data_IF_794866834231
#
_entry.id   IF_794866834231
#
_cell.length_a   1.000
_cell.length_b   1.000
_cell.length_c   1.000
_cell.angle_alpha   90.00
_cell.angle_beta   90.00
_cell.angle_gamma   90.00
#
_symmetry.space_group_name_H-M   'P 1'
#
loop_
_entity.id
_entity.type
_entity.pdbx_description
1 polymer ?
#
# COMPACT_ATOMS: atom_id res chain seq x y z
N UNK A 1 3.43 8.10 -8.76
CA UNK A 1 3.97 6.75 -8.03
C UNK A 1 5.42 6.31 -9.29
N UNK A 2 6.26 6.19 -8.50
CA UNK A 2 7.28 5.92 -8.81
C UNK A 2 7.03 3.91 -9.37
N UNK A 3 5.94 3.77 -10.39
CA UNK A 3 6.01 2.61 -10.78
C UNK A 3 6.92 2.45 -11.77
N UNK A 4 8.15 1.51 -11.50
CA UNK A 4 9.11 1.57 -12.44
C UNK A 4 8.82 0.33 -13.26
N UNK A 5 8.22 -0.92 -13.63
CA UNK A 5 7.23 -1.78 -14.59
C UNK A 5 7.12 -0.99 -15.43
N UNK A 6 5.94 0.12 -14.98
CA UNK A 6 5.26 0.76 -15.92
C UNK A 6 5.80 2.50 -16.28
N UNK A 7 7.04 3.10 -15.87
CA UNK A 7 7.33 4.15 -15.70
C UNK A 7 7.05 5.18 -16.42
N UNK A 8 6.52 6.19 -15.80
CA UNK A 8 5.93 7.59 -16.48
C UNK A 8 6.94 8.17 -17.22
N UNK A 9 7.89 8.14 -16.47
CA UNK A 9 8.79 9.20 -17.01
C UNK A 9 10.09 7.87 -17.83
N UNK A 10 10.11 6.98 -18.38
CA UNK A 10 10.66 6.12 -19.34
C UNK A 10 12.19 6.27 -18.57
N UNK A 11 12.28 5.58 -17.47
CA UNK A 11 13.59 5.77 -16.62
C UNK A 11 14.42 4.39 -16.85
N UNK A 12 15.82 4.56 -16.93
CA UNK A 12 16.24 3.32 -16.96
C UNK A 12 16.60 2.54 -15.62
N UNK A 13 15.99 3.24 -14.36
CA UNK A 13 16.72 2.71 -13.24
C UNK A 13 15.71 2.57 -12.36
N UNK A 14 15.22 1.69 -11.21
CA UNK A 14 14.32 1.68 -10.18
C UNK A 14 14.67 2.78 -9.50
N UNK A 15 15.30 3.83 -9.53
CA UNK A 15 16.20 4.61 -8.63
C UNK A 15 15.71 6.25 -8.96
N UNK A 16 16.02 5.85 -11.03
CA UNK A 16 15.75 7.10 -11.63
C UNK A 16 14.22 7.47 -11.25
N UNK A 17 13.39 6.28 -11.45
CA UNK A 17 11.92 6.04 -11.65
C UNK A 17 11.88 7.13 -10.79
N UNK A 18 12.55 6.69 -9.42
CA UNK A 18 12.04 7.24 -7.80
C UNK A 18 12.64 8.64 -7.77
N UNK A 19 13.44 9.02 -8.35
CA UNK A 19 14.35 10.60 -8.60
C UNK A 19 13.41 11.46 -9.04
N UNK A 20 12.94 11.19 -10.13
CA UNK A 20 11.66 11.78 -11.13
C UNK A 20 10.44 11.94 -10.36
N UNK A 21 9.79 11.07 -9.73
CA UNK A 21 8.88 10.71 -8.84
C UNK A 21 8.95 12.42 -7.91
N UNK A 22 10.04 12.11 -6.98
CA UNK A 22 10.50 13.03 -6.34
C UNK A 22 10.09 14.60 -6.64
N UNK A 23 11.28 14.64 -8.10
CA UNK A 23 11.30 15.99 -8.79
C UNK A 23 9.77 16.39 -9.21
N UNK A 24 8.84 15.56 -10.01
CA UNK A 24 8.11 15.74 -10.14
C UNK A 24 6.66 16.57 -8.94
N UNK A 25 6.51 15.79 -7.50
CA UNK A 25 5.76 16.01 -6.73
C UNK A 25 6.74 17.52 -6.41
N UNK A 26 7.96 17.74 -5.90
CA UNK A 26 7.87 18.85 -5.48
C UNK A 26 8.04 20.32 -6.74
N UNK A 27 8.16 19.72 -8.03
CA UNK A 27 7.52 20.53 -8.81
C UNK A 27 6.18 20.90 -9.05
N UNK A 28 5.30 19.64 -8.42
CA UNK A 28 4.29 20.08 -8.10
C UNK A 28 3.47 21.27 -7.12
N UNK A 29 4.26 20.91 -5.71
CA UNK A 29 4.20 21.57 -4.50
C UNK A 29 4.57 22.79 -4.88
N UNK A 30 5.19 23.32 -5.78
CA UNK A 30 5.50 24.56 -6.48
C UNK A 30 4.82 25.28 -7.13
N UNK A 31 4.62 24.77 -8.26
CA UNK A 31 2.82 25.31 -9.12
C UNK A 31 1.78 25.85 -8.44
N UNK A 32 1.67 24.89 -7.24
CA UNK A 32 -0.02 25.07 -6.49
C UNK A 32 0.48 25.90 -5.48
N UNK A 33 1.67 25.88 -5.05
CA UNK A 33 2.14 26.87 -3.92
C UNK A 33 2.41 26.33 -2.56
N UNK A 34 3.01 26.27 -2.21
CA UNK A 34 3.49 25.88 -0.61
C UNK A 34 1.81 25.98 0.12
N UNK A 35 1.97 27.21 0.49
CA UNK A 35 1.05 27.71 1.64
C UNK A 35 -0.55 27.85 1.43
N UNK A 36 -0.70 27.05 0.02
CA UNK A 36 -2.15 26.48 -0.23
C UNK A 36 -2.13 24.83 -0.03
N UNK A 37 -1.32 24.16 0.33
CA UNK A 37 -0.96 22.94 0.68
C UNK A 37 -0.95 22.69 2.14
N UNK A 38 -1.82 21.79 2.82
CA UNK A 38 -1.91 21.66 4.20
C UNK A 38 -0.97 20.04 4.21
N UNK A 39 -1.22 19.15 3.54
CA UNK A 39 -0.26 17.90 3.65
C UNK A 39 -0.26 17.37 2.38
N UNK A 40 0.69 15.93 2.06
CA UNK A 40 0.76 15.26 1.71
C UNK A 40 0.13 13.76 1.83
N UNK A 41 -0.81 12.99 1.76
CA UNK A 41 -1.45 12.15 1.82
C UNK A 41 -0.64 10.94 0.67
N UNK A 42 -0.31 9.84 1.51
CA UNK A 42 0.31 8.57 0.94
C UNK A 42 -0.19 7.23 1.90
N UNK A 43 -0.10 5.96 0.92
CA UNK A 43 -0.13 4.80 1.50
C UNK A 43 1.48 4.47 1.80
N UNK A 44 1.68 3.67 3.00
CA UNK A 44 2.43 3.58 4.03
C UNK A 44 3.68 2.59 2.81
N UNK A 45 2.51 1.53 2.21
CA UNK A 45 3.00 0.36 0.79
C UNK A 45 1.92 0.47 0.26
N UNK A 46 1.74 0.84 -1.18
CA UNK A 46 0.87 1.01 -2.31
C UNK A 46 -0.32 -0.22 -2.19
N UNK A 47 -1.51 -0.16 -1.96
CA UNK A 47 -2.74 -1.60 -2.53
C UNK A 47 -2.82 -1.47 -3.00
N UNK A 48 -4.63 -0.86 -3.43
CA UNK A 48 -5.13 -1.80 -4.42
C UNK A 48 -4.64 -0.78 -6.17
N UNK A 49 -3.76 0.20 -5.97
CA UNK A 49 -2.90 0.53 -7.38
C UNK A 49 -2.10 -0.41 -7.82
N UNK A 50 -2.24 -1.69 -7.46
CA UNK A 50 -1.20 -2.63 -7.88
C UNK A 50 -0.01 -3.42 -6.87
N UNK A 51 0.09 -2.89 -5.74
CA UNK A 51 1.41 -3.08 -4.69
C UNK A 51 2.82 -2.43 -5.39
N UNK A 52 2.91 -1.56 -5.83
CA UNK A 52 3.24 -0.46 -6.30
C UNK A 52 4.38 -0.51 -5.42
N UNK A 53 5.77 -0.93 -5.54
CA UNK A 53 6.91 -1.31 -4.66
C UNK A 53 7.61 0.42 -5.03
N UNK A 54 8.10 1.01 -3.67
CA UNK A 54 8.61 2.29 -3.68
C UNK A 54 10.20 2.09 -3.76
N UNK A 55 10.85 2.72 -4.11
CA UNK A 55 12.35 2.65 -3.87
C UNK A 55 12.63 3.25 -2.21
N UNK A 56 13.78 2.13 -1.93
CA UNK A 56 13.80 2.55 -0.34
C UNK A 56 13.90 3.81 -0.13
N UNK A 57 14.69 5.01 -0.69
CA UNK A 57 14.65 6.35 -0.52
C UNK A 57 13.72 7.19 -0.19
N UNK A 58 12.24 6.91 -1.05
CA UNK A 58 11.36 7.77 -1.91
C UNK A 58 10.52 8.08 -0.80
N UNK A 59 10.01 7.04 -0.20
CA UNK A 59 9.15 8.35 1.19
C UNK A 59 9.96 8.90 2.00
N UNK A 60 11.26 8.70 2.28
CA UNK A 60 12.21 9.43 3.14
C UNK A 60 12.25 10.92 2.44
N UNK A 61 12.37 10.87 1.17
CA UNK A 61 12.30 12.07 0.52
C UNK A 61 11.63 12.42 0.18
N UNK A 62 10.21 12.17 0.49
CA UNK A 62 8.90 12.89 0.70
C UNK A 62 8.50 13.65 1.92
N UNK A 63 9.24 12.66 2.99
CA UNK A 63 9.11 13.18 4.49
C UNK A 63 10.07 14.56 4.39
N UNK A 64 10.81 13.98 3.51
CA UNK A 64 11.77 15.37 4.05
C UNK A 64 11.58 16.97 2.87
N UNK A 65 10.54 16.45 1.26
CA UNK A 65 9.80 17.61 1.10
C UNK A 65 8.67 18.31 1.95
N UNK A 66 8.35 17.20 2.70
CA UNK A 66 6.95 18.03 3.75
C UNK A 66 7.76 18.42 4.62
N UNK A 67 8.83 18.06 5.00
CA UNK A 67 9.77 19.27 6.51
C UNK A 67 9.70 20.51 5.78
N UNK A 68 10.53 20.23 4.38
CA UNK A 68 11.27 21.87 3.50
C UNK A 68 9.75 22.94 3.62
N UNK A 69 9.02 22.49 2.74
CA UNK A 69 7.40 23.19 3.05
C UNK A 69 6.44 23.55 3.91
N UNK A 70 6.85 22.65 5.33
CA UNK A 70 6.22 23.02 6.18
C UNK A 70 4.68 22.19 6.00
N UNK A 71 4.54 21.13 5.77
CA UNK A 71 3.47 20.17 5.14
C UNK A 71 2.71 18.89 5.88
N UNK A 72 2.39 18.88 6.70
CA UNK A 72 2.16 17.31 7.15
C UNK A 72 1.99 16.38 6.16
N UNK A 73 2.87 15.23 6.53
CA UNK A 73 2.78 13.67 6.47
C UNK A 73 1.98 12.49 6.59
N UNK A 74 0.93 12.49 6.29
CA UNK A 74 -0.50 11.41 6.24
C UNK A 74 -0.36 10.13 5.83
N UNK A 75 0.12 8.89 6.63
CA UNK A 75 0.05 7.59 5.83
C UNK A 75 -0.99 7.20 6.04
N UNK A 76 -1.44 6.70 4.83
CA UNK A 76 -2.70 5.47 5.16
C UNK A 76 -2.26 4.42 5.33
N UNK A 77 -2.59 3.61 6.20
CA UNK A 77 -2.34 2.08 6.93
C UNK A 77 -3.31 1.14 6.58
N UNK A 78 -4.34 1.44 5.88
CA UNK A 78 -5.52 0.99 5.82
C UNK A 78 -5.24 -0.58 5.37
N UNK A 79 -4.70 -0.66 4.11
CA UNK A 79 -3.64 -1.78 3.49
C UNK A 79 -2.52 -2.63 4.03
N UNK A 80 -1.39 -1.62 4.50
CA UNK A 80 0.05 -1.89 4.45
C UNK A 80 0.60 -2.09 6.30
N UNK A 81 -1.00 -2.27 7.28
CA UNK A 81 -1.12 -1.91 8.77
C UNK A 81 -1.01 -3.24 9.05
N UNK A 82 -1.18 -3.63 10.41
CA UNK A 82 -1.24 -4.38 11.01
C UNK A 82 -0.62 -5.49 10.73
N UNK A 83 0.94 -5.89 10.33
CA UNK A 83 1.33 -6.46 10.50
C UNK A 83 1.68 -7.46 9.03
N UNK A 84 0.86 -6.44 8.25
CA UNK A 84 0.83 -7.32 6.12
C UNK A 84 2.08 -6.81 5.86
N UNK A 85 2.80 -6.38 5.84
CA UNK A 85 3.86 -5.87 5.29
C UNK A 85 5.52 -6.38 6.05
N UNK A 86 4.83 -6.86 7.22
CA UNK A 86 6.05 -7.96 8.08
C UNK A 86 6.33 -6.65 8.99
N UNK A 87 5.85 -5.90 8.94
CA UNK A 87 6.02 -4.48 10.34
C UNK A 87 4.84 -4.41 10.74
N UNK A 88 4.66 -3.77 12.36
CA UNK A 88 3.07 -3.13 12.65
C UNK A 88 2.44 -2.32 11.19
N UNK A 89 3.43 -1.45 10.84
CA UNK A 89 3.10 -0.72 9.85
C UNK A 89 3.80 -0.35 8.74
N UNK A 90 3.39 -0.29 7.57
CA UNK A 90 3.92 -0.08 6.22
C UNK A 90 5.51 1.13 5.79
N UNK A 91 4.75 1.84 7.02
CA UNK A 91 5.55 3.05 6.77
C UNK A 91 6.88 3.11 7.64
N UNK A 92 6.99 1.85 8.56
CA UNK A 92 7.88 1.21 9.41
C UNK A 92 9.63 0.85 8.22
N UNK A 93 9.08 -0.15 7.42
CA UNK A 93 10.11 -0.39 6.34
C UNK A 93 10.42 0.76 5.50
N UNK A 94 10.18 1.82 5.83
CA UNK A 94 10.77 2.94 4.88
C UNK A 94 12.06 4.08 5.87
N UNK A 95 11.61 3.71 7.28
CA UNK A 95 12.24 4.44 8.49
C UNK A 95 11.84 6.29 8.63
N UNK A 96 10.60 6.62 8.06
CA UNK A 96 9.85 7.57 8.38
C UNK A 96 8.84 7.80 9.57
N UNK A 97 8.80 9.16 10.13
CA UNK A 97 7.63 9.31 11.31
C UNK A 97 6.81 10.33 10.73
N UNK A 98 5.48 9.41 10.32
CA UNK A 98 4.49 10.78 9.69
C UNK A 98 3.99 11.31 10.86
N UNK A 99 2.83 12.74 10.69
CA UNK A 99 2.23 13.31 11.28
C UNK A 99 0.96 12.70 11.82
N UNK A 100 0.45 11.94 10.68
CA UNK A 100 -1.44 11.25 10.95
C UNK A 100 -0.76 10.15 10.27
N UNK A 101 -1.69 9.47 11.08
CA UNK A 101 -1.38 7.42 10.61
C UNK A 101 -3.46 7.34 10.42
N UNK A 102 -3.30 6.69 9.01
CA UNK A 102 -5.19 6.19 9.01
C UNK A 102 -4.58 4.82 9.36
N UNK A 103 -6.19 4.62 9.74
CA UNK A 103 -5.98 3.04 10.08
C UNK A 103 -7.28 1.78 9.89
N UNK A 104 -7.37 1.01 9.54
CA UNK A 104 -9.03 0.19 9.46
C UNK A 104 -8.41 -1.15 9.49
N UNK A 105 -9.09 -2.27 8.59
CA UNK A 105 -9.80 -3.44 8.50
C UNK A 105 -8.38 -4.08 9.22
N UNK A 106 -7.22 -4.25 9.21
CA UNK A 106 -6.37 -5.19 9.77
C UNK A 106 -6.68 -4.88 11.72
N UNK A 107 -6.72 -3.90 12.11
CA UNK A 107 -7.02 -3.60 13.51
C UNK A 107 -8.15 -4.05 13.94
N UNK A 108 -9.50 -4.51 13.44
CA UNK A 108 -10.15 -6.07 13.57
C UNK A 108 -10.03 -6.94 13.46
N UNK A 109 -9.58 -7.11 12.30
CA UNK A 109 -8.77 -8.22 11.26
C UNK A 109 -10.29 -8.67 10.67
N UNK A 110 -11.28 -7.90 10.41
CA UNK A 110 -12.48 -7.73 9.77
C UNK A 110 -13.76 -8.30 10.47
N UNK A 111 -13.26 -8.87 11.83
CA UNK A 111 -14.39 -9.08 12.76
C UNK A 111 -15.95 -8.52 13.32
N UNK A 112 -15.35 -6.81 13.04
CA UNK A 112 -16.08 -5.78 13.24
C UNK A 112 -15.93 -4.21 12.54
N UNK A 113 -16.36 -3.41 11.81
CA UNK A 113 -15.83 -2.32 11.39
C UNK A 113 -15.75 -1.49 12.67
N UNK A 114 -14.26 -0.93 12.42
CA UNK A 114 -13.81 0.09 13.31
C UNK A 114 -12.49 0.86 12.19
N UNK A 115 -12.42 1.99 12.25
CA UNK A 115 -11.31 2.93 11.60
C UNK A 115 -11.26 3.45 12.88
N UNK A 116 -9.72 4.33 12.45
CA UNK A 116 -8.89 5.13 13.40
C UNK A 116 -8.43 6.26 12.26
N UNK A 117 -7.83 7.22 13.42
CA UNK A 117 -6.71 7.89 13.16
C UNK A 117 -5.81 8.19 14.53
N UNK A 118 -4.06 8.11 14.12
CA UNK A 118 -3.52 8.20 15.04
C UNK A 118 -2.73 9.53 14.53
N UNK A 119 -2.35 10.59 15.87
CA UNK A 119 -1.84 11.88 15.19
C UNK A 119 -0.25 12.14 16.65
N UNK A 120 0.31 13.03 15.70
CA UNK A 120 1.73 13.13 16.55
C UNK A 120 1.69 13.91 17.37
N UNK A 121 2.43 14.51 18.23
CA UNK A 121 2.27 14.70 19.52
C UNK A 121 2.62 16.77 19.14
N UNK A 122 3.17 16.84 17.63
CA UNK A 122 3.13 18.19 17.38
C UNK A 122 1.77 18.60 16.62
N UNK A 123 1.14 17.65 16.66
CA UNK A 123 -0.34 17.83 16.38
C UNK A 123 -1.29 18.09 17.46
N UNK A 124 -1.50 17.26 18.42
CA UNK A 124 -2.34 17.06 19.80
C UNK A 124 -1.92 18.27 20.50
N UNK A 125 -0.34 18.66 20.66
CA UNK A 125 0.04 19.60 21.44
C UNK A 125 -0.54 21.23 20.97
N UNK A 126 -0.83 21.98 19.81
CA UNK A 126 -1.70 22.03 19.24
C UNK A 126 -2.81 22.96 19.71
N UNK A 127 -3.46 22.05 20.03
CA UNK A 127 -4.42 22.03 20.81
C UNK A 127 -4.69 21.61 22.36
N UNK A 128 -3.36 21.60 23.01
CA UNK A 128 -3.71 21.89 24.47
C UNK A 128 -4.74 22.69 24.87
N UNK A 129 -4.69 24.11 24.67
CA UNK A 129 -5.83 25.15 24.57
C UNK A 129 -6.59 25.62 23.73
N UNK A 130 -7.31 24.41 22.81
CA UNK A 130 -7.94 24.77 22.48
C UNK A 130 -9.37 23.64 21.92
N UNK A 131 -10.31 23.87 21.25
CA UNK A 131 -11.00 22.52 21.43
C UNK A 131 -10.52 21.87 19.67
N UNK A 132 -10.77 20.68 20.00
CA UNK A 132 -10.29 19.63 18.74
C UNK A 132 -11.73 19.30 18.68
N UNK A 133 -12.52 19.71 17.26
CA UNK A 133 -13.40 19.25 16.81
C UNK A 133 -13.73 18.12 16.07
N UNK A 134 -13.38 17.23 16.96
CA UNK A 134 -13.53 15.50 17.01
C UNK A 134 -15.16 15.07 17.50
N UNK A 135 -15.22 14.11 16.73
CA UNK A 135 -16.78 13.55 17.03
C UNK A 135 -17.25 12.97 16.34
N UNK A 136 -17.67 11.36 16.15
CA UNK A 136 -18.85 11.20 15.31
C UNK A 136 -19.45 9.93 16.36
N UNK A 137 -21.16 10.05 16.40
CA UNK A 137 -21.89 9.10 17.32
C UNK A 137 -21.14 7.68 17.18
N UNK A 138 -20.47 7.01 16.89
CA UNK A 138 -20.67 5.68 16.77
C UNK A 138 -18.48 5.65 17.17
N UNK A 139 -18.41 6.82 17.38
CA UNK A 139 -16.67 6.71 17.99
C UNK A 139 -16.88 6.22 19.10
N UNK A 140 -15.60 5.22 19.57
CA UNK A 140 -15.03 4.20 20.52
C UNK A 140 -16.37 3.34 20.91
N UNK A 141 -16.75 2.90 20.27
CA UNK A 141 -17.62 1.78 19.73
C UNK A 141 -16.81 0.78 20.46
N UNK A 142 -17.72 0.89 22.40
CA UNK A 142 -17.30 -0.82 23.12
C UNK A 142 -16.81 -1.78 22.57
N UNK A 143 -17.85 -2.58 21.87
CA UNK A 143 -17.20 -4.40 21.23
C UNK A 143 -16.11 -3.71 20.36
N UNK A 144 -16.43 -2.97 19.28
CA UNK A 144 -15.64 -2.47 18.12
C UNK A 144 -13.79 -2.70 18.75
N UNK A 145 -14.11 -1.39 20.00
CA UNK A 145 -12.34 -1.00 20.60
C UNK A 145 -12.16 -2.71 21.66
N UNK A 146 -13.08 -3.41 22.16
CA UNK A 146 -12.85 -4.61 22.79
C UNK A 146 -12.36 -6.03 21.75
N UNK A 147 -12.86 -5.58 20.13
CA UNK A 147 -12.50 -6.55 19.61
C UNK A 147 -11.25 -6.08 18.49
N UNK A 148 -10.61 -5.10 18.67
CA UNK A 148 -9.73 -4.71 18.53
C UNK A 148 -8.55 -4.88 19.05
N UNK A 149 -8.92 -5.07 21.06
CA UNK A 149 -7.59 -5.34 21.89
C UNK A 149 -7.28 -6.74 21.76
N UNK A 150 -8.45 -7.64 21.45
CA UNK A 150 -8.40 -9.19 21.58
C UNK A 150 -7.22 -9.46 20.07
N UNK A 151 -7.65 -8.48 18.71
CA UNK A 151 -6.92 -8.69 17.63
C UNK A 151 -5.57 -8.59 17.93
N UNK A 152 -5.30 -7.29 18.28
CA UNK A 152 -3.64 -6.37 18.57
C UNK A 152 -3.17 -7.70 19.32
N UNK A 153 -3.88 -8.38 21.18
CA UNK A 153 -2.84 -9.20 21.43
C UNK A 153 -2.52 -10.87 20.58
N UNK A 154 -3.91 -11.09 19.86
CA UNK A 154 -3.65 -12.33 19.08
C UNK A 154 -2.05 -11.97 18.19
N UNK A 155 -1.69 -11.00 17.11
CA UNK A 155 -0.71 -10.15 16.66
C UNK A 155 0.69 -10.33 17.61
N UNK A 156 0.51 -10.11 18.49
CA UNK A 156 2.09 -10.71 19.28
C UNK A 156 2.18 -11.77 19.65
N UNK A 157 1.19 -12.43 20.66
CA UNK A 157 1.35 -13.24 21.17
C UNK A 157 1.51 -14.88 19.88
N UNK A 158 1.12 -14.91 19.27
CA UNK A 158 0.78 -15.71 17.99
C UNK A 158 2.27 -15.51 17.24
N UNK A 159 2.68 -14.27 17.04
CA UNK A 159 4.20 -13.87 16.01
C UNK A 159 3.96 -13.55 14.66
N UNK A 160 2.63 -12.76 14.43
CA UNK A 160 2.27 -12.68 13.39
C UNK A 160 3.21 -11.80 12.02
N UNK A 161 4.27 -11.04 12.50
CA UNK A 161 5.12 -10.57 12.06
C UNK A 161 6.27 -11.43 11.37
N UNK A 162 6.24 -12.70 12.33
CA UNK A 162 7.76 -13.71 11.88
C UNK A 162 7.02 -14.32 10.63
N UNK A 163 5.91 -15.13 10.56
CA UNK A 163 5.22 -15.71 10.09
C UNK A 163 4.81 -14.83 8.77
N UNK A 164 4.27 -13.95 8.30
CA UNK A 164 4.64 -12.72 7.16
C UNK A 164 5.67 -13.24 6.82
N UNK A 165 7.31 -12.64 7.34
CA UNK A 165 7.85 -12.42 6.99
C UNK A 165 8.56 -14.03 6.01
N UNK A 166 8.56 -14.60 7.06
CA UNK A 166 8.55 -16.01 6.05
C UNK A 166 8.17 -16.21 5.24
N UNK A 167 6.71 -16.31 5.29
CA UNK A 167 5.40 -16.69 4.06
C UNK A 167 5.46 -16.02 2.59
N UNK A 168 6.22 -14.33 3.26
CA UNK A 168 6.27 -13.81 1.79
C UNK A 168 7.74 -14.24 1.50
N UNK A 169 8.43 -14.20 1.88
CA UNK A 169 10.37 -14.96 1.59
C UNK A 169 9.59 -16.22 0.76
N UNK A 170 8.69 -17.00 0.77
CA UNK A 170 8.64 -18.19 0.43
C UNK A 170 7.77 -18.21 -0.70
N UNK A 171 6.79 -16.94 -0.65
CA UNK A 171 5.77 -16.63 -1.48
C UNK A 171 6.79 -15.61 -2.99
N UNK A 172 7.66 -15.19 -2.70
CA UNK A 172 8.62 -14.49 -3.52
C UNK A 172 9.64 -15.96 -4.46
N UNK A 173 9.93 -16.59 -3.90
CA UNK A 173 10.74 -18.02 -4.18
C UNK A 173 9.46 -18.47 -5.61
N UNK A 174 8.33 -19.03 -4.47
CA UNK A 174 7.48 -19.56 -5.67
C UNK A 174 6.86 -18.62 -7.30
N UNK A 175 6.98 -17.31 -7.02
CA UNK A 175 6.22 -16.77 -7.64
C UNK A 175 7.51 -16.48 -9.04
N UNK A 176 8.99 -16.36 -8.69
CA UNK A 176 9.56 -16.71 -8.97
C UNK A 176 10.00 -17.65 -10.13
N UNK A 177 9.84 -18.60 -9.66
CA UNK A 177 9.70 -20.06 -10.14
C UNK A 177 8.60 -20.06 -11.45
N UNK A 178 7.49 -19.71 -11.16
CA UNK A 178 5.78 -19.18 -11.85
C UNK A 178 6.34 -18.18 -12.77
N UNK A 179 7.54 -17.20 -12.83
CA UNK A 179 7.99 -16.51 -13.72
C UNK A 179 8.54 -16.90 -14.48
N UNK A 180 9.18 -18.00 -14.53
CA UNK A 180 10.32 -18.88 -15.33
C UNK A 180 9.59 -19.52 -16.56
N UNK A 181 8.34 -20.02 -15.86
CA UNK A 181 7.62 -20.92 -16.41
C UNK A 181 6.69 -20.32 -17.41
N UNK A 182 6.07 -19.15 -17.24
CA UNK A 182 4.80 -18.61 -17.66
C UNK A 182 5.36 -17.07 -17.69
N UNK A 183 5.60 -17.13 -19.55
CA UNK A 183 5.75 -15.69 -19.98
C UNK A 183 4.83 -14.46 -20.16
N UNK A 184 3.29 -15.02 -19.64
CA UNK A 184 2.32 -14.47 -19.42
C UNK A 184 2.64 -13.83 -17.62
N UNK A 185 2.94 -14.10 -16.95
CA UNK A 185 3.57 -13.11 -15.82
C UNK A 185 4.29 -11.93 -16.18
N UNK A 186 4.21 -10.76 -16.12
CA UNK A 186 4.77 -9.46 -16.86
C UNK A 186 5.89 -9.31 -15.47
N UNK A 187 5.08 -9.04 -13.90
CA UNK A 187 5.96 -8.67 -13.22
C UNK A 187 5.31 -8.99 -12.05
N UNK A 188 5.94 -8.90 -10.55
CA UNK A 188 6.26 -9.55 -9.27
C UNK A 188 6.37 -8.88 -8.01
N UNK A 189 5.59 -7.85 -7.42
CA UNK A 189 5.65 -6.92 -6.31
C UNK A 189 5.58 -7.86 -5.09
N UNK A 190 5.87 -7.68 -4.26
CA UNK A 190 5.40 -7.65 -2.79
C UNK A 190 6.52 -7.37 -1.43
N UNK A 191 5.61 -7.43 -0.34
CA UNK A 191 6.35 -6.85 1.02
C UNK A 191 5.37 -7.05 1.97
N UNK A 192 6.21 -8.44 2.31
CA UNK A 192 5.73 -9.10 3.53
C UNK A 192 4.54 -9.82 2.51
N UNK A 193 3.36 -9.76 3.12
CA UNK A 193 2.24 -10.37 2.38
C UNK A 193 1.12 -9.49 1.71
N UNK A 194 1.67 -8.71 1.32
CA UNK A 194 1.43 -7.59 0.79
C UNK A 194 1.68 -7.47 -0.80
N UNK A 195 0.80 -8.41 -1.93
CA UNK A 195 1.46 -8.44 -2.84
C UNK A 195 0.82 -8.87 -4.05
N UNK A 196 1.43 -8.58 -5.56
CA UNK A 196 0.64 -8.36 -6.59
C UNK A 196 1.50 -9.18 -7.93
N UNK A 197 0.48 -9.56 -8.65
CA UNK A 197 0.68 -10.63 -9.66
C UNK A 197 0.03 -9.64 -11.02
N UNK A 198 1.31 -9.47 -11.95
CA UNK A 198 1.01 -8.59 -13.39
C UNK A 198 0.35 -9.33 -14.49
N UNK A 199 -0.18 -9.65 -14.68
CA UNK A 199 -0.49 -10.29 -16.29
C UNK A 199 -0.14 -9.71 -17.33
N UNK A 200 0.35 -10.05 -18.49
CA UNK A 200 0.43 -9.41 -19.73
C UNK A 200 0.62 -10.62 -20.98
N UNK A 201 0.11 -10.05 -22.45
CA UNK A 201 0.14 -10.50 -23.28
C UNK A 201 1.78 -10.80 -23.98
N UNK A 202 2.57 -9.86 -23.53
CA UNK A 202 3.47 -9.97 -24.15
C UNK A 202 4.74 -9.14 -23.22
N UNK A 203 5.55 -9.48 -22.78
CA UNK A 203 6.25 -9.42 -21.42
C UNK A 203 7.49 -8.34 -22.09
N UNK A 204 7.91 -7.95 -23.46
CA UNK A 204 8.71 -7.38 -23.86
C UNK A 204 8.56 -5.99 -24.03
N UNK A 205 6.88 -5.66 -24.83
CA UNK A 205 5.69 -4.53 -24.79
C UNK A 205 5.50 -4.16 -23.66
N UNK A 206 5.41 -5.55 -22.45
CA UNK A 206 4.26 -4.74 -21.01
C UNK A 206 3.15 -4.94 -21.61
N UNK A 207 2.51 -5.65 -22.82
CA UNK A 207 0.98 -5.01 -23.30
C UNK A 207 0.21 -6.00 -22.01
N UNK A 208 -0.59 -5.17 -21.61
CA UNK A 208 -1.07 -6.10 -20.24
C UNK A 208 -2.53 -7.10 -20.70
N UNK A 209 -2.93 -8.15 -19.82
CA UNK A 209 -3.68 -9.43 -20.41
C UNK A 209 -5.31 -8.13 -20.56
N UNK A 210 -5.48 -7.69 -19.61
CA UNK A 210 -6.68 -6.38 -19.41
C UNK A 210 -6.26 -5.39 -19.05
N UNK A 211 -6.70 -4.37 -20.14
CA UNK A 211 -5.77 -3.15 -19.94
C UNK A 211 -6.41 -2.34 -18.62
N UNK A 212 -5.80 -1.12 -18.42
CA UNK A 212 -6.63 -0.12 -17.17
C UNK A 212 -8.11 -0.06 -17.54
N UNK A 213 -8.97 -0.04 -16.66
CA UNK A 213 -10.58 0.31 -16.52
C UNK A 213 -10.72 -0.53 -18.13
N UNK A 214 -10.54 -1.87 -18.00
CA UNK A 214 -11.05 -2.22 -18.94
C UNK A 214 -12.49 -3.03 -18.97
N UNK A 215 -12.97 -3.08 -20.16
CA UNK A 215 -15.13 -3.31 -20.23
C UNK A 215 -14.61 -4.96 -19.84
N UNK A 216 -16.10 -5.46 -20.46
CA UNK A 216 -16.51 -7.10 -20.20
C UNK A 216 -15.61 -7.53 -21.42
N UNK A 217 -15.51 -7.01 -22.35
CA UNK A 217 -15.41 -7.76 -23.96
C UNK A 217 -13.45 -7.56 -23.58
N UNK A 218 -12.62 -7.11 -22.81
CA UNK A 218 -11.46 -6.82 -22.49
C UNK A 218 -11.17 -7.56 -21.50
N UNK A 219 -11.84 -8.21 -20.65
CA UNK A 219 -11.77 -8.40 -19.48
C UNK A 219 -11.55 -10.12 -19.94
N UNK A 220 -12.08 -10.68 -21.03
CA UNK A 220 -12.05 -12.53 -21.21
C UNK A 220 -11.51 -12.94 -21.19
N UNK A 221 -10.06 -12.32 -21.36
CA UNK A 221 -8.64 -13.62 -20.58
C UNK A 221 -8.56 -13.94 -19.33
N UNK A 222 -8.65 -12.48 -18.85
CA UNK A 222 -8.17 -12.22 -17.30
C UNK A 222 -9.80 -12.89 -16.74
N UNK A 223 -11.12 -13.03 -16.95
CA UNK A 223 -11.61 -14.19 -16.72
C UNK A 223 -11.83 -15.29 -16.48
N UNK A 224 -11.20 -15.86 -17.68
CA UNK A 224 -10.58 -17.43 -17.46
C UNK A 224 -9.44 -18.00 -16.57
N UNK A 225 -8.46 -16.85 -16.13
CA UNK A 225 -7.55 -16.77 -15.08
C UNK A 225 -8.37 -17.17 -13.72
N UNK A 226 -9.46 -15.73 -13.78
CA UNK A 226 -10.15 -15.73 -12.43
C UNK A 226 -10.78 -17.14 -12.12
N UNK A 227 -11.58 -17.74 -13.59
CA UNK A 227 -12.43 -19.04 -12.96
C UNK A 227 -11.29 -20.15 -12.76
N UNK A 228 -10.24 -20.52 -13.27
CA UNK A 228 -9.54 -21.36 -12.97
C UNK A 228 -9.10 -21.18 -11.53
N UNK A 229 -8.41 -20.26 -11.48
CA UNK A 229 -8.21 -20.20 -9.76
C UNK A 229 -9.44 -20.06 -8.73
N UNK A 230 -10.72 -19.73 -8.99
CA UNK A 230 -11.77 -20.15 -8.44
C UNK A 230 -11.88 -22.09 -8.32
N UNK A 231 -11.87 -22.51 -9.81
CA UNK A 231 -11.93 -23.38 -9.75
C UNK A 231 -10.73 -24.75 -9.11
N UNK A 232 -9.52 -23.86 -8.80
CA UNK A 232 -9.08 -24.97 -8.00
C UNK A 232 -8.76 -24.25 -6.57
N UNK A 233 -10.06 -24.20 -5.78
CA UNK A 233 -10.06 -23.35 -4.68
C UNK A 233 -9.55 -21.99 -4.03
N UNK A 234 -8.60 -21.80 -5.27
CA UNK A 234 -8.14 -20.21 -4.46
C UNK A 234 -9.13 -19.18 -5.03
N UNK A 235 -9.28 -18.03 -4.18
CA UNK A 235 -10.05 -16.72 -3.88
C UNK A 235 -9.47 -15.95 -3.71
N UNK A 236 -9.03 -14.96 -4.69
CA UNK A 236 -8.18 -13.66 -4.30
C UNK A 236 -8.59 -12.29 -5.09
N UNK A 237 -8.58 -10.87 -4.48
CA UNK A 237 -8.88 -10.10 -5.72
C UNK A 237 -8.28 -9.99 -6.62
N UNK A 238 -9.06 -9.57 -7.74
CA UNK A 238 -8.23 -9.69 -8.86
C UNK A 238 -8.95 -7.81 -9.43
N UNK A 239 -8.22 -7.40 -10.12
CA UNK A 239 -8.38 -6.04 -10.92
C UNK A 239 -7.38 -5.77 -12.09
N UNK A 240 -8.48 -5.69 -13.18
CA UNK A 240 -7.73 -6.22 -14.81
C UNK A 240 -6.90 -7.24 -15.09
N UNK A 241 -5.41 -6.55 -15.19
CA UNK A 241 -4.14 -7.37 -14.99
C UNK A 241 -4.06 -8.23 -13.76
N UNK A 242 -3.93 -7.50 -12.89
CA UNK A 242 -3.61 -7.59 -11.48
C UNK A 242 -4.37 -8.72 -10.80
N UNK A 243 -3.89 -10.26 -10.14
CA UNK A 243 -3.96 -10.85 -9.32
C UNK A 243 -3.29 -10.83 -7.73
N UNK A 244 -3.72 -9.61 -6.47
CA UNK A 244 -3.25 -9.77 -5.85
C UNK A 244 -3.19 -11.12 -4.56
N UNK A 245 -2.10 -11.23 -4.09
CA UNK A 245 -1.38 -12.06 -2.87
C UNK A 245 -1.27 -11.44 -1.65
N UNK A 246 -2.38 -12.08 -0.11
CA UNK A 246 -2.28 -11.51 0.73
C UNK A 246 -2.75 -12.43 1.50
#
# INVERSE_FOLDING_TARGET
NPYYYRCPWYSNSFEECGDRAIKNLEKTINYEGANNIAAIMMEGESGTSGCIKYPPFYLKKVEELCKKYDLLLIIDEVMSGFCRTGKWFGFQNHGIKPDIITIAKGVTSGYIPLGGVMISDKIINSFNDKFLPLGLTYSAHSVACAAAVSVLDIYENEKIIENVNKIGSYTDKKVEELINKHPSIGDWRNTGMLGCIELVKNRKNKDPLAPFNANSKEMKEMNKVIRKLRDEGMFTYTKWNYIFIA
#
